data_IF_606886723344
#
_entry.id   IF_606886723344
#
_cell.length_a   1.000
_cell.length_b   1.000
_cell.length_c   1.000
_cell.angle_alpha   90.00
_cell.angle_beta   90.00
_cell.angle_gamma   90.00
#
_symmetry.space_group_name_H-M   'P 1'
#
loop_
_entity.id
_entity.type
_entity.pdbx_description
1 polymer ?
#
# COMPACT_ATOMS: atom_id res chain seq x y z
N UNK A 1 20.40 -4.76 46.76
CA UNK A 1 20.44 -3.88 45.71
C UNK A 1 19.63 -5.06 44.28
N UNK A 2 18.39 -4.71 44.34
CA UNK A 2 17.66 -5.35 43.24
C UNK A 2 17.88 -4.51 41.82
N UNK A 3 18.75 -5.09 40.70
CA UNK A 3 18.70 -4.41 39.23
C UNK A 3 17.68 -4.34 38.66
N UNK A 4 17.06 -3.62 39.05
CA UNK A 4 15.02 -3.87 37.76
C UNK A 4 16.12 -3.78 36.42
N UNK A 5 16.26 -4.63 35.38
CA UNK A 5 16.20 -4.88 34.69
C UNK A 5 15.02 -4.59 33.77
N UNK A 6 14.67 -3.20 33.31
CA UNK A 6 13.42 -2.84 32.42
C UNK A 6 13.36 -3.84 31.47
N UNK A 7 12.64 -4.19 30.90
CA UNK A 7 12.94 -4.94 29.76
C UNK A 7 12.30 -3.66 28.47
N UNK A 8 13.39 -3.40 27.43
CA UNK A 8 13.06 -2.49 26.60
C UNK A 8 11.52 -2.73 26.12
N UNK A 9 10.68 -1.73 25.83
CA UNK A 9 9.44 -2.31 25.55
C UNK A 9 9.07 -2.67 23.93
N UNK A 10 8.80 -3.90 24.39
CA UNK A 10 8.65 -4.49 23.00
C UNK A 10 7.20 -3.20 21.91
N UNK A 11 7.94 -2.72 20.77
CA UNK A 11 6.82 -1.93 20.25
C UNK A 11 6.18 -3.03 19.28
N UNK A 12 4.77 -2.87 20.20
CA UNK A 12 3.52 -2.83 19.64
C UNK A 12 3.34 -1.78 18.59
N UNK A 13 3.14 -2.67 17.45
CA UNK A 13 2.81 -1.10 16.02
C UNK A 13 1.63 -0.62 16.15
N UNK A 14 0.69 -1.20 16.67
CA UNK A 14 -0.93 -0.59 16.84
C UNK A 14 -0.91 -0.06 18.30
N UNK A 15 0.10 0.23 18.76
CA UNK A 15 0.08 1.10 20.46
C UNK A 15 1.01 2.22 20.60
N UNK A 16 1.73 3.06 19.68
CA UNK A 16 2.53 3.98 19.23
C UNK A 16 0.93 5.22 19.43
N UNK A 17 0.33 5.91 20.46
CA UNK A 17 -0.32 7.12 20.45
C UNK A 17 -0.18 7.96 19.50
N UNK A 18 -0.69 8.02 17.91
CA UNK A 18 -0.19 8.75 17.13
C UNK A 18 -0.19 8.38 15.70
N UNK A 19 0.30 7.15 15.21
CA UNK A 19 0.42 6.48 13.97
C UNK A 19 -0.72 6.36 13.18
N UNK A 20 -1.98 5.94 13.79
CA UNK A 20 -2.82 5.43 12.94
C UNK A 20 -3.20 6.00 12.11
N UNK A 21 -3.76 7.92 12.57
CA UNK A 21 -3.73 8.43 11.30
C UNK A 21 -3.25 9.03 10.11
N UNK A 22 -1.66 8.43 10.43
CA UNK A 22 -0.22 9.27 9.81
C UNK A 22 -0.69 8.43 8.53
N UNK A 23 -1.57 6.94 7.81
CA UNK A 23 -1.51 6.02 7.25
C UNK A 23 -1.85 6.76 5.44
N UNK A 24 -3.11 7.61 6.17
CA UNK A 24 -3.53 8.54 4.63
C UNK A 24 -2.20 9.32 3.89
N UNK A 25 -2.13 10.01 5.27
CA UNK A 25 -1.28 11.49 5.06
C UNK A 25 0.03 10.55 4.21
N UNK A 26 0.62 9.26 4.86
CA UNK A 26 2.01 9.02 4.20
C UNK A 26 2.00 8.42 3.02
N UNK A 27 0.45 7.78 2.71
CA UNK A 27 0.26 7.15 0.73
C UNK A 27 0.03 8.39 0.11
N UNK A 28 -0.66 9.62 0.69
CA UNK A 28 -1.16 10.75 -0.01
C UNK A 28 0.72 11.75 -0.56
N UNK A 29 1.82 11.38 0.90
CA UNK A 29 3.14 11.65 0.34
C UNK A 29 3.67 10.90 -0.41
N UNK A 30 3.92 9.70 -0.23
CA UNK A 30 4.14 8.64 -1.22
C UNK A 30 3.64 9.00 -2.64
N UNK A 31 2.15 8.96 -2.61
CA UNK A 31 1.52 9.52 -4.49
C UNK A 31 1.80 10.61 -4.75
N UNK A 32 2.84 11.86 -4.22
CA UNK A 32 2.74 13.32 -4.66
C UNK A 32 1.42 13.97 -4.36
N UNK A 33 0.45 13.61 -4.00
CA UNK A 33 -0.94 14.01 -3.69
C UNK A 33 -1.22 14.70 -2.42
N UNK A 34 -0.43 14.35 -1.60
CA UNK A 34 0.17 15.39 -0.44
C UNK A 34 0.01 16.68 -0.36
N UNK A 35 -0.74 18.00 -0.22
CA UNK A 35 -0.03 19.20 -0.26
C UNK A 35 -0.28 20.31 1.07
N UNK A 36 0.15 21.49 1.00
CA UNK A 36 -0.33 22.18 1.89
C UNK A 36 0.16 21.71 3.37
N UNK A 37 -0.45 21.59 4.22
CA UNK A 37 -0.45 21.84 5.57
C UNK A 37 -0.19 19.87 6.10
N UNK A 38 -1.24 19.49 5.20
CA UNK A 38 -0.96 17.80 4.88
C UNK A 38 0.47 17.55 4.78
N UNK A 39 0.88 17.51 4.20
CA UNK A 39 2.70 17.14 3.72
C UNK A 39 3.96 17.83 4.41
N UNK A 40 3.14 19.14 5.09
CA UNK A 40 4.15 19.50 6.15
C UNK A 40 4.55 18.84 7.24
N UNK A 41 3.06 18.51 7.76
CA UNK A 41 2.94 17.72 9.35
C UNK A 41 3.14 16.15 9.49
N UNK A 42 2.89 15.88 7.59
CA UNK A 42 3.38 14.37 7.57
C UNK A 42 4.88 14.46 7.56
N UNK A 43 5.69 15.03 6.81
CA UNK A 43 7.09 15.52 6.54
C UNK A 43 7.27 15.45 8.29
N UNK A 44 7.06 16.44 8.74
CA UNK A 44 7.59 16.51 10.38
C UNK A 44 7.50 15.67 11.28
N UNK A 45 6.22 14.59 11.08
CA UNK A 45 5.82 13.55 11.50
C UNK A 45 7.31 12.10 11.19
N UNK A 46 7.26 11.96 10.44
CA UNK A 46 8.54 11.17 9.66
C UNK A 46 9.97 11.36 10.15
N UNK A 47 10.10 12.38 10.48
CA UNK A 47 11.57 13.02 10.89
C UNK A 47 11.53 12.35 12.50
N UNK A 48 10.76 12.36 13.07
CA UNK A 48 10.75 11.76 14.54
C UNK A 48 10.11 10.58 14.84
N UNK A 49 9.08 10.06 13.85
CA UNK A 49 8.85 8.17 14.03
C UNK A 49 9.57 7.65 12.94
N UNK A 50 10.74 6.71 13.28
CA UNK A 50 11.06 5.50 12.70
C UNK A 50 10.09 4.82 12.16
N UNK A 51 8.72 4.41 12.64
CA UNK A 51 8.04 3.51 12.23
C UNK A 51 7.58 3.81 11.12
N UNK A 52 6.74 5.43 10.64
CA UNK A 52 6.51 6.31 9.65
C UNK A 52 7.17 6.48 8.42
N UNK A 53 8.96 6.62 8.74
CA UNK A 53 9.76 6.59 8.16
C UNK A 53 9.88 5.61 7.31
N UNK A 54 10.33 4.35 8.27
CA UNK A 54 10.35 3.12 7.16
C UNK A 54 9.19 2.99 6.33
N UNK A 55 7.78 2.89 6.99
CA UNK A 55 6.59 3.07 6.24
C UNK A 55 6.80 3.91 4.78
N UNK A 56 6.79 5.06 4.82
CA UNK A 56 6.99 6.21 3.66
C UNK A 56 7.89 5.31 2.63
N UNK A 57 9.08 4.88 3.02
CA UNK A 57 10.21 4.38 2.26
C UNK A 57 9.69 3.48 1.72
N UNK A 58 8.73 2.03 2.01
CA UNK A 58 8.11 1.26 1.82
C UNK A 58 7.10 1.63 0.41
N UNK A 59 6.28 2.60 0.83
CA UNK A 59 5.30 2.72 0.24
C UNK A 59 6.22 3.45 -1.63
N UNK A 60 7.20 4.04 -1.17
CA UNK A 60 7.86 4.73 -2.22
C UNK A 60 8.85 3.64 -3.14
N UNK A 61 9.23 2.65 -2.62
CA UNK A 61 9.51 1.75 -2.76
C UNK A 61 8.55 0.58 -4.10
N UNK A 62 7.47 0.01 -3.58
CA UNK A 62 6.48 -0.82 -3.93
C UNK A 62 5.92 0.62 -5.31
N UNK A 63 5.69 2.18 -4.74
CA UNK A 63 5.12 2.27 -5.99
C UNK A 63 6.50 2.17 -7.18
N UNK A 64 7.99 2.46 -7.01
CA UNK A 64 8.88 2.22 -7.53
C UNK A 64 8.61 1.12 -8.55
N UNK A 65 8.14 -0.26 -7.59
CA UNK A 65 8.23 -1.79 -8.56
C UNK A 65 6.97 -1.41 -9.29
N UNK A 66 6.11 -0.84 -9.32
CA UNK A 66 4.56 -0.79 -10.33
C UNK A 66 5.33 -0.19 -11.02
N UNK A 67 6.14 0.76 -10.74
CA UNK A 67 6.17 1.82 -12.31
C UNK A 67 6.41 0.82 -13.04
N UNK A 68 7.96 0.34 -12.68
CA UNK A 68 8.67 -0.71 -13.46
C UNK A 68 8.24 -1.83 -13.80
N UNK A 69 7.17 -2.27 -13.26
CA UNK A 69 6.70 -3.22 -13.92
C UNK A 69 5.49 -3.32 -15.28
N UNK A 70 4.99 -1.55 -15.57
CA UNK A 70 4.37 -0.93 -16.11
C UNK A 70 2.90 -1.10 -15.59
N UNK A 71 3.05 -1.23 -14.11
CA UNK A 71 1.19 -1.24 -13.75
C UNK A 71 1.13 0.20 -13.33
N UNK A 72 1.80 0.69 -12.83
CA UNK A 72 1.49 2.23 -12.91
C UNK A 72 2.13 3.01 -14.13
N UNK A 73 1.72 3.10 -15.56
CA UNK A 73 1.76 3.63 -16.29
C UNK A 73 1.62 4.77 -16.07
N UNK A 74 2.40 6.28 -16.49
CA UNK A 74 1.95 7.49 -16.22
C UNK A 74 0.90 7.57 -17.16
N UNK A 75 -0.69 7.38 -17.29
CA UNK A 75 -1.78 7.74 -17.50
C UNK A 75 -1.86 9.18 -17.28
N UNK A 76 -1.57 9.75 -17.56
CA UNK A 76 -1.81 11.40 -17.68
C UNK A 76 -3.00 11.22 -17.73
N UNK A 77 -3.61 11.84 -17.09
CA UNK A 77 -5.26 11.83 -17.08
C UNK A 77 -6.17 10.69 -15.84
N UNK A 78 -6.72 11.72 -14.80
CA UNK A 78 -7.73 10.17 -14.10
C UNK A 78 -8.55 9.46 -14.79
N UNK A 79 -8.33 8.59 -15.74
CA UNK A 79 -8.88 8.19 -16.58
C UNK A 79 -9.13 6.48 -16.24
N UNK A 80 -10.36 6.07 -16.16
CA UNK A 80 -10.88 4.60 -16.27
C UNK A 80 -10.73 3.79 -17.17
N UNK A 81 -9.73 4.36 -18.01
CA UNK A 81 -9.59 3.52 -19.24
C UNK A 81 -8.59 2.62 -18.96
N UNK A 82 -7.58 2.80 -17.81
CA UNK A 82 -6.55 1.74 -17.53
C UNK A 82 -6.84 0.55 -17.34
N UNK A 83 -8.11 0.26 -16.37
CA UNK A 83 -8.58 -0.61 -16.01
C UNK A 83 -9.47 -1.50 -17.11
N UNK A 84 -10.08 -0.36 -17.95
CA UNK A 84 -10.89 -0.54 -18.91
C UNK A 84 -9.89 -1.09 -20.30
N UNK A 85 -8.45 -0.91 -20.41
CA UNK A 85 -7.57 -1.39 -21.49
C UNK A 85 -6.98 -2.86 -20.78
N UNK A 86 -7.07 -2.93 -19.56
CA UNK A 86 -6.68 -4.35 -18.91
C UNK A 86 -8.13 -4.87 -19.17
N UNK A 87 -8.79 -4.85 -19.12
CA UNK A 87 -10.09 -5.14 -19.25
C UNK A 87 -10.48 -5.81 -20.63
N UNK A 88 -10.47 -4.64 -21.19
CA UNK A 88 -10.23 -4.94 -22.82
C UNK A 88 -9.19 -5.96 -23.60
N UNK A 89 -8.00 -6.14 -22.65
CA UNK A 89 -6.98 -6.86 -23.53
C UNK A 89 -7.64 -8.56 -22.65
N UNK A 90 -8.26 -8.65 -22.12
CA UNK A 90 -9.00 -10.04 -21.33
C UNK A 90 -9.99 -10.00 -22.43
N UNK A 91 -10.00 -10.72 -23.35
CA UNK A 91 -11.19 -11.07 -24.27
C UNK A 91 -12.29 -11.87 -23.50
N UNK A 92 -13.99 -11.81 -23.94
CA UNK A 92 -14.90 -12.32 -22.98
C UNK A 92 -14.38 -13.30 -22.91
N UNK A 93 -13.91 -13.90 -24.19
CA UNK A 93 -13.56 -15.59 -23.81
C UNK A 93 -12.58 -16.01 -22.74
N UNK A 94 -11.72 -15.21 -22.42
CA UNK A 94 -10.28 -15.45 -21.56
C UNK A 94 -10.92 -15.28 -20.13
N UNK A 95 -11.98 -14.15 -20.03
CA UNK A 95 -12.49 -14.08 -18.59
C UNK A 95 -13.48 -15.48 -18.51
N UNK A 96 -13.72 -15.96 -19.37
CA UNK A 96 -14.94 -17.05 -19.29
C UNK A 96 -13.83 -18.35 -18.81
N UNK A 97 -12.96 -18.70 -19.33
CA UNK A 97 -11.78 -19.31 -18.85
C UNK A 97 -11.36 -19.36 -17.80
N UNK A 98 -11.16 -18.23 -17.04
CA UNK A 98 -11.16 -17.80 -16.08
C UNK A 98 -11.83 -18.24 -14.88
N UNK A 99 -12.73 -17.87 -15.45
CA UNK A 99 -14.38 -18.45 -14.13
C UNK A 99 -14.78 -19.83 -14.05
N UNK A 100 -14.42 -20.33 -15.10
CA UNK A 100 -14.52 -22.07 -15.05
C UNK A 100 -13.34 -22.79 -14.49
N UNK A 101 -12.00 -21.90 -14.52
CA UNK A 101 -10.94 -22.49 -13.90
C UNK A 101 -11.20 -22.49 -12.16
N UNK A 102 -11.72 -21.24 -11.78
CA UNK A 102 -11.99 -21.06 -10.47
C UNK A 102 -12.86 -22.03 -9.73
N UNK A 103 -14.15 -22.23 -10.21
CA UNK A 103 -15.34 -22.91 -10.13
C UNK A 103 -14.69 -24.35 -10.27
N UNK A 104 -13.83 -24.81 -11.09
CA UNK A 104 -13.03 -26.72 -10.84
C UNK A 104 -12.86 -26.53 -8.98
N UNK A 105 -11.71 -25.38 -9.16
CA UNK A 105 -10.70 -25.17 -8.09
C UNK A 105 -11.87 -25.36 -6.30
N UNK A 106 -12.76 -24.33 -6.59
CA UNK A 106 -13.71 -24.75 -5.70
C UNK A 106 -14.18 -26.01 -5.34
N UNK A 107 -14.95 -26.53 -6.00
CA UNK A 107 -14.98 -27.67 -6.28
C UNK A 107 -14.19 -29.39 -6.20
N UNK A 108 -13.31 -28.61 -6.07
CA UNK A 108 -11.98 -29.56 -5.34
C UNK A 108 -11.46 -29.33 -3.94
N UNK A 109 -11.71 -28.38 -3.69
CA UNK A 109 -11.82 -27.77 -2.37
C UNK A 109 -12.34 -28.02 -1.26
N UNK A 110 -14.09 -28.14 -1.71
CA UNK A 110 -14.91 -28.17 -0.91
C UNK A 110 -15.61 -30.45 -1.13
N UNK A 111 -14.80 -30.49 -1.82
CA UNK A 111 -15.28 -32.59 -1.83
C UNK A 111 -14.33 -33.26 -0.54
#
# INVERSE_FOLDING_TARGET
MTNIFHPKPEINPDTEPGCGYMQEMLSGLADGTAGGITKWYAERHVEQCPHCAAALTGLQRLRARLRASGALSPTQDGDTTAVSHAMKLLSSDRLAALEAKWTEVDRETNS
#
